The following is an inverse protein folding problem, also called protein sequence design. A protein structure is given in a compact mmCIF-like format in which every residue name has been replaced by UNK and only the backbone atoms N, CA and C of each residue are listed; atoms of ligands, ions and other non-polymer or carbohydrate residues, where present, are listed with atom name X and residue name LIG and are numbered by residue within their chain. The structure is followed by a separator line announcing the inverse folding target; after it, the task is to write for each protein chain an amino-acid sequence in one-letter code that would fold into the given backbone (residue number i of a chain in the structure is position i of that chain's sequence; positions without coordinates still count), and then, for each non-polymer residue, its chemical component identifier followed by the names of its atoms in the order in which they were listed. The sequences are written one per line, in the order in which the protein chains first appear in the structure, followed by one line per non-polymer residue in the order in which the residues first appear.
data_IF_607517972553
#
_entry.id   IF_607517972553
#
_cell.length_a   1.000
_cell.length_b   1.000
_cell.length_c   1.000
_cell.angle_alpha   90.00
_cell.angle_beta   90.00
_cell.angle_gamma   90.00
#
_symmetry.space_group_name_H-M   'P 1'
#
loop_
_entity.id
_entity.type
_entity.pdbx_description
1 polymer ?
#
# COMPACT_ATOMS: atom_id res chain seq x y z
N UNK A 1 4.47 18.14 -8.37
CA UNK A 1 4.43 16.71 -7.59
C UNK A 1 5.56 16.58 -6.54
N UNK A 2 5.15 16.56 -4.91
CA UNK A 2 5.80 16.95 -3.90
C UNK A 2 6.49 15.17 -3.70
N UNK A 3 7.43 15.19 -2.90
CA UNK A 3 8.77 14.02 -2.43
C UNK A 3 7.17 13.38 -2.25
N UNK A 4 6.81 13.86 -0.70
CA UNK A 4 5.45 13.06 -0.03
C UNK A 4 4.15 12.70 -1.05
N UNK A 5 3.75 13.70 -2.14
CA UNK A 5 2.75 13.39 -3.06
C UNK A 5 3.15 11.79 -3.66
N UNK A 6 4.45 12.34 -4.36
CA UNK A 6 4.88 10.54 -5.01
C UNK A 6 5.02 9.33 -4.30
N UNK A 7 5.42 9.82 -2.73
CA UNK A 7 5.53 8.49 -1.90
C UNK A 7 4.21 8.01 -1.24
N UNK A 8 3.00 8.66 -1.52
CA UNK A 8 1.64 8.73 -1.17
C UNK A 8 1.50 7.63 -2.04
N UNK A 9 1.44 8.19 -3.85
CA UNK A 9 1.29 7.49 -4.90
C UNK A 9 1.42 6.41 -4.99
N UNK A 10 2.84 5.98 -4.65
CA UNK A 10 4.01 4.97 -4.80
C UNK A 10 2.86 3.78 -3.45
N UNK A 11 3.07 4.08 -2.00
CA UNK A 11 2.06 2.96 -0.97
C UNK A 11 0.92 2.92 -1.95
N UNK A 12 -0.24 3.62 -2.43
CA UNK A 12 -1.53 3.60 -2.75
C UNK A 12 -1.85 2.37 -4.02
N UNK A 13 -0.61 2.19 -4.80
CA UNK A 13 -0.11 2.12 -6.00
C UNK A 13 0.17 0.09 -5.42
N UNK A 14 0.61 -0.12 -4.62
CA UNK A 14 1.26 -1.29 -4.28
C UNK A 14 0.61 -1.63 -3.11
N UNK A 15 -0.51 -1.06 -2.35
CA UNK A 15 -1.43 -1.28 -1.44
C UNK A 15 -2.68 -1.80 -2.50
N UNK A 16 -3.02 -1.50 -3.35
CA UNK A 16 -4.66 -1.51 -4.46
C UNK A 16 -4.56 -3.34 -4.09
N UNK A 17 -3.44 -3.60 -5.12
CA UNK A 17 -3.05 -5.01 -5.73
C UNK A 17 -3.35 -5.92 -3.84
N UNK A 18 -3.42 -5.44 -2.67
CA UNK A 18 -3.56 -6.40 -1.81
C UNK A 18 -4.78 -6.53 -1.33
N UNK A 19 -5.43 -5.41 -1.25
CA UNK A 19 -6.51 -5.33 -1.10
C UNK A 19 -7.45 -6.16 -2.17
N UNK A 20 -7.43 -6.21 -3.16
CA UNK A 20 -7.91 -6.62 -4.08
C UNK A 20 -7.62 -7.95 -4.39
N UNK A 21 -6.88 -8.67 -3.25
CA UNK A 21 -6.32 -9.88 -3.51
C UNK A 21 -7.25 -10.60 -1.88
N UNK A 22 -7.33 -9.56 -1.09
CA UNK A 22 -7.18 -10.13 0.73
C UNK A 22 -8.46 -9.94 1.11
N UNK A 23 -8.82 -8.81 0.14
CA UNK A 23 -9.94 -8.15 1.26
C UNK A 23 -9.12 -6.78 1.87
N UNK A 24 -10.46 -5.54 2.48
CA UNK A 24 -9.71 -4.82 3.28
C UNK A 24 -9.85 -5.60 4.73
N UNK A 25 -10.49 -6.63 5.35
CA UNK A 25 -10.64 -7.43 6.59
C UNK A 25 -8.91 -8.00 6.55
N UNK A 26 -8.70 -8.68 5.35
CA UNK A 26 -7.73 -9.50 4.85
C UNK A 26 -6.62 -9.24 5.30
N UNK A 27 -6.34 -7.91 4.84
CA UNK A 27 -5.12 -6.95 4.60
C UNK A 27 -4.68 -6.19 6.11
N UNK A 28 -3.25 -6.78 6.25
CA UNK A 28 -2.88 -6.27 7.77
C UNK A 28 -2.27 -4.98 7.28
N UNK A 29 -1.85 -4.07 8.33
CA UNK A 29 -0.68 -3.42 8.75
C UNK A 29 0.30 -3.47 8.08
N UNK A 30 0.83 -5.06 8.65
CA UNK A 30 2.34 -5.77 8.22
C UNK A 30 1.93 -6.12 6.84
N UNK A 31 1.42 -6.41 6.32
CA UNK A 31 1.04 -6.91 4.68
C UNK A 31 1.30 -5.35 3.99
N UNK A 32 1.01 -4.32 3.97
CA UNK A 32 1.14 -3.06 3.54
C UNK A 32 3.09 -2.43 3.80
N UNK A 33 2.84 -2.63 5.00
CA UNK A 33 4.18 -2.35 5.29
C UNK A 33 5.38 -2.85 4.48
N UNK A 34 5.59 -4.33 4.38
CA UNK A 34 6.08 -5.70 3.73
C UNK A 34 6.14 -5.29 2.24
N UNK A 35 4.82 -5.10 1.29
CA UNK A 35 4.52 -4.53 0.00
C UNK A 35 5.37 -3.01 -0.16
N UNK A 36 5.42 -2.44 0.43
CA UNK A 36 5.48 -0.89 0.65
C UNK A 36 7.16 -0.14 0.57
N UNK A 37 7.82 -1.02 1.58
CA UNK A 37 9.29 -1.05 2.04
C UNK A 37 9.28 0.25 2.97
N UNK A 38 8.39 0.05 4.04
CA UNK A 38 8.47 1.40 5.12
C UNK A 38 8.42 0.43 6.45
#
# INVERSE_FOLDING_TARGET
MTKGEQTRQQIVQKAAPLFNRKGYEGTSLSDLMNATGL
#
